data_IF_436927373615
#
_entry.id   IF_436927373615
#
_cell.length_a   1.000
_cell.length_b   1.000
_cell.length_c   1.000
_cell.angle_alpha   90.00
_cell.angle_beta   90.00
_cell.angle_gamma   90.00
#
_symmetry.space_group_name_H-M   'P 1'
#
loop_
_entity.id
_entity.type
_entity.pdbx_description
1 polymer ?
#
# COMPACT_ATOMS: atom_id res chain seq x y z
N UNK A 1 -30.39 -69.52 1.73
CA UNK A 1 -29.80 -70.38 0.77
C UNK A 1 -28.96 -68.68 0.44
N UNK A 2 -27.88 -67.97 -0.04
CA UNK A 2 -26.40 -68.82 0.57
C UNK A 2 -25.45 -68.31 1.62
N UNK A 3 -24.45 -68.68 2.12
CA UNK A 3 -23.69 -67.91 3.20
C UNK A 3 -22.24 -67.53 3.04
N UNK A 4 -22.14 -66.15 3.41
CA UNK A 4 -20.99 -66.22 4.33
C UNK A 4 -19.72 -66.23 3.75
N UNK A 5 -18.54 -65.41 3.18
CA UNK A 5 -17.48 -65.21 3.36
C UNK A 5 -16.36 -64.16 4.77
N UNK A 6 -15.96 -63.93 5.46
CA UNK A 6 -15.07 -63.18 6.37
C UNK A 6 -13.91 -63.75 6.67
N UNK A 7 -12.70 -62.17 6.49
CA UNK A 7 -11.00 -62.10 6.93
C UNK A 7 -11.08 -60.23 6.47
N UNK A 8 -9.78 -60.51 7.50
CA UNK A 8 -8.76 -60.92 8.43
C UNK A 8 -7.69 -61.24 7.78
N UNK A 9 -6.29 -60.93 8.11
CA UNK A 9 -5.53 -60.20 8.86
C UNK A 9 -4.29 -60.29 8.35
N UNK A 10 -3.07 -59.53 8.58
CA UNK A 10 -2.97 -58.15 9.39
C UNK A 10 -1.59 -57.70 9.05
N UNK A 11 -0.79 -57.11 9.74
CA UNK A 11 0.54 -56.85 10.29
C UNK A 11 1.11 -55.37 8.80
N UNK A 12 2.09 -54.84 8.79
CA UNK A 12 3.58 -54.98 9.28
C UNK A 12 3.93 -53.49 10.27
N UNK A 13 4.38 -53.48 10.83
CA UNK A 13 5.38 -52.53 11.69
C UNK A 13 6.89 -52.53 11.74
N UNK A 14 7.50 -50.91 11.62
CA UNK A 14 8.78 -50.45 12.23
C UNK A 14 8.69 -49.27 12.11
N UNK A 15 9.12 -48.64 12.90
CA UNK A 15 9.96 -48.17 13.71
C UNK A 15 11.66 -48.06 13.72
N UNK A 16 11.87 -47.48 14.21
CA UNK A 16 13.68 -46.61 14.82
C UNK A 16 13.37 -45.13 14.60
N UNK A 17 13.45 -44.29 15.64
CA UNK A 17 13.98 -43.63 16.56
C UNK A 17 15.03 -42.96 16.28
N UNK A 18 15.21 -41.65 16.41
CA UNK A 18 15.54 -40.89 18.22
C UNK A 18 16.37 -41.36 18.42
N UNK A 19 17.18 -39.58 18.58
CA UNK A 19 18.35 -39.95 19.80
C UNK A 19 18.03 -37.88 19.73
N UNK A 20 18.71 -37.76 20.76
CA UNK A 20 18.76 -36.19 21.98
C UNK A 20 19.86 -36.36 22.92
N UNK A 21 20.45 -35.00 22.80
CA UNK A 21 21.73 -34.58 23.43
C UNK A 21 23.21 -35.16 23.57
N UNK A 22 23.73 -34.64 24.85
CA UNK A 22 24.51 -33.79 24.68
C UNK A 22 25.91 -33.70 24.87
N UNK A 23 26.68 -32.91 24.44
CA UNK A 23 28.25 -32.98 25.30
C UNK A 23 29.16 -31.19 25.60
N UNK A 24 29.44 -31.65 26.55
CA UNK A 24 30.28 -29.98 27.37
C UNK A 24 31.96 -31.07 27.11
N UNK A 25 32.39 -29.70 26.82
CA UNK A 25 34.01 -29.97 27.63
C UNK A 25 34.46 -28.11 27.72
N UNK A 26 35.19 -27.93 28.70
CA UNK A 26 36.17 -26.60 29.00
C UNK A 26 37.60 -26.77 28.97
N UNK A 27 37.98 -25.69 28.21
CA UNK A 27 39.74 -25.64 28.81
C UNK A 27 40.06 -24.41 27.60
N UNK A 28 40.74 -23.36 28.31
CA UNK A 28 41.19 -22.02 29.06
C UNK A 28 42.44 -21.66 28.97
N UNK A 29 41.67 -19.97 29.80
CA UNK A 29 42.76 -19.21 30.68
C UNK A 29 43.72 -17.64 29.18
N UNK A 30 43.51 -16.66 29.85
CA UNK A 30 44.01 -15.40 29.48
C UNK A 30 45.75 -15.80 29.78
N UNK A 31 46.45 -14.77 29.23
CA UNK A 31 46.73 -13.72 29.02
C UNK A 31 48.24 -13.23 28.31
N UNK A 32 48.05 -12.54 27.65
CA UNK A 32 49.88 -11.72 27.39
C UNK A 32 49.71 -10.50 26.72
N UNK A 33 50.83 -9.12 27.37
CA UNK A 33 50.51 -8.11 26.97
C UNK A 33 52.71 -7.51 26.29
N UNK A 34 52.47 -6.61 26.00
CA UNK A 34 53.80 -5.89 26.02
C UNK A 34 53.42 -4.64 25.12
N UNK A 35 54.62 -3.35 25.57
CA UNK A 35 54.56 -2.04 25.27
C UNK A 35 55.66 -1.32 24.62
N UNK A 36 55.69 -0.54 24.25
CA UNK A 36 56.63 0.72 24.28
C UNK A 36 56.62 1.66 22.78
N UNK A 37 56.15 2.91 23.49
CA UNK A 37 56.46 4.34 23.52
C UNK A 37 57.21 4.78 22.04
N UNK A 38 56.96 5.84 21.89
CA UNK A 38 57.96 6.95 21.12
C UNK A 38 57.81 6.90 19.78
N UNK A 39 57.32 8.09 19.53
CA UNK A 39 57.94 9.47 19.02
C UNK A 39 56.45 10.34 18.38
N UNK A 40 56.62 11.78 18.69
CA UNK A 40 56.08 12.90 18.10
C UNK A 40 57.07 13.23 17.21
N UNK A 41 56.49 13.76 16.15
CA UNK A 41 56.23 14.74 15.31
C UNK A 41 55.35 15.36 14.87
N UNK A 42 55.28 16.69 14.82
CA UNK A 42 53.97 17.54 14.62
C UNK A 42 54.00 18.11 12.94
N UNK A 43 53.45 18.28 12.18
CA UNK A 43 53.24 19.41 10.98
C UNK A 43 52.06 19.21 10.46
N UNK A 44 51.25 20.29 10.02
CA UNK A 44 50.08 20.60 9.87
C UNK A 44 49.19 20.24 8.17
N UNK A 45 48.44 19.92 7.92
CA UNK A 45 47.70 20.29 7.26
C UNK A 45 47.73 19.59 5.52
N UNK A 46 47.07 18.66 5.07
CA UNK A 46 46.78 19.00 4.07
C UNK A 46 45.38 18.07 4.30
N UNK A 47 43.60 18.50 4.17
CA UNK A 47 42.59 17.73 4.63
C UNK A 47 42.54 16.58 2.98
N UNK A 48 42.80 15.54 3.66
CA UNK A 48 42.16 14.06 3.49
C UNK A 48 41.03 13.97 4.43
N UNK A 49 39.72 15.13 3.85
CA UNK A 49 38.64 14.64 4.12
C UNK A 49 38.17 13.22 3.74
N UNK A 50 36.83 12.72 4.23
CA UNK A 50 36.83 11.19 4.20
C UNK A 50 35.56 11.23 2.81
N UNK A 51 36.29 11.24 1.89
CA UNK A 51 35.84 11.23 0.50
C UNK A 51 34.92 9.18 0.95
N UNK A 52 35.16 8.60 1.96
CA UNK A 52 34.42 8.03 2.45
C UNK A 52 32.50 7.90 2.92
N UNK A 53 32.81 9.83 3.14
CA UNK A 53 31.38 10.34 4.07
C UNK A 53 30.42 10.57 3.24
N UNK A 54 31.00 10.48 1.74
CA UNK A 54 30.00 10.87 0.70
C UNK A 54 30.00 9.14 -0.40
N UNK A 55 29.50 8.11 1.18
CA UNK A 55 28.91 6.99 0.69
C UNK A 55 27.49 6.90 0.23
N UNK A 56 26.93 6.52 -1.31
CA UNK A 56 25.56 6.23 -1.68
C UNK A 56 24.83 6.04 -0.25
N UNK A 57 23.89 6.31 -0.05
CA UNK A 57 22.50 5.96 0.39
C UNK A 57 21.94 4.59 0.24
N UNK A 58 22.62 3.26 0.70
CA UNK A 58 22.25 1.99 0.32
C UNK A 58 20.53 2.32 1.01
N UNK A 59 19.22 1.65 0.42
CA UNK A 59 18.10 2.00 0.61
C UNK A 59 18.27 1.06 1.73
N UNK A 60 18.92 0.49 2.69
CA UNK A 60 18.89 -0.25 3.89
C UNK A 60 19.00 0.44 4.93
N UNK A 61 19.86 1.70 4.51
CA UNK A 61 20.27 3.15 5.77
C UNK A 61 19.14 3.62 5.56
N UNK A 62 18.58 4.27 4.40
CA UNK A 62 17.38 5.33 4.71
C UNK A 62 16.23 4.10 5.26
N UNK A 63 15.88 2.92 4.63
CA UNK A 63 14.66 2.25 5.62
C UNK A 63 15.08 1.98 6.78
N UNK A 64 16.45 2.01 7.50
CA UNK A 64 16.67 2.11 8.91
C UNK A 64 16.69 3.26 9.50
N UNK A 65 16.86 4.47 8.92
CA UNK A 65 16.32 5.73 9.20
C UNK A 65 14.86 5.70 9.56
N UNK A 66 14.49 5.52 8.67
CA UNK A 66 12.56 5.78 8.53
C UNK A 66 12.04 5.09 10.01
N UNK A 67 12.65 3.44 10.06
CA UNK A 67 12.28 2.65 11.16
C UNK A 67 12.72 3.36 12.57
N UNK A 68 13.43 4.16 12.39
CA UNK A 68 13.88 5.05 14.26
C UNK A 68 13.18 6.18 13.78
N UNK A 69 12.55 7.34 12.92
CA UNK A 69 11.63 7.97 12.56
C UNK A 69 10.58 7.77 13.27
N UNK A 70 9.80 6.39 13.12
CA UNK A 70 8.63 6.05 13.18
C UNK A 70 8.53 5.34 14.55
N UNK A 71 9.78 4.76 15.15
CA UNK A 71 9.21 3.66 16.05
C UNK A 71 10.70 4.36 17.67
N UNK A 72 11.09 5.26 17.35
CA UNK A 72 12.00 5.71 17.99
C UNK A 72 13.46 4.85 17.99
N UNK A 73 14.33 5.06 18.74
CA UNK A 73 15.89 4.71 18.80
C UNK A 73 15.74 3.54 18.98
N UNK A 74 15.06 2.39 20.06
CA UNK A 74 15.06 1.26 20.74
C UNK A 74 14.12 0.26 19.48
N UNK A 75 13.67 0.80 18.33
CA UNK A 75 12.42 0.40 17.85
C UNK A 75 11.23 -0.23 18.12
N UNK A 76 10.93 -0.35 19.24
CA UNK A 76 9.77 -0.51 19.82
C UNK A 76 8.84 0.16 20.46
N UNK A 77 7.88 0.58 19.18
CA UNK A 77 6.66 1.75 19.61
C UNK A 77 5.72 2.46 18.31
N UNK A 78 5.75 3.59 18.83
CA UNK A 78 4.93 4.14 17.94
C UNK A 78 5.58 5.81 18.50
N UNK A 79 6.82 6.14 18.83
CA UNK A 79 6.98 7.41 19.77
C UNK A 79 8.47 8.06 18.80
N UNK A 80 8.51 7.56 17.56
CA UNK A 80 9.84 8.22 16.90
C UNK A 80 9.07 9.72 16.91
N UNK A 81 10.19 10.74 16.44
CA UNK A 81 9.70 11.99 16.26
C UNK A 81 8.67 12.20 14.66
N UNK A 82 8.63 11.38 14.10
CA UNK A 82 7.94 11.68 12.76
C UNK A 82 6.78 10.18 12.89
N UNK A 83 6.61 9.64 13.91
CA UNK A 83 5.37 8.44 14.03
C UNK A 83 4.09 9.06 14.35
N UNK A 84 3.95 10.50 14.12
CA UNK A 84 2.53 11.33 14.06
C UNK A 84 2.40 11.25 12.52
N UNK A 85 3.06 11.17 11.42
CA UNK A 85 3.06 11.10 10.35
C UNK A 85 2.82 9.64 9.18
N UNK A 86 3.09 8.35 10.39
CA UNK A 86 2.69 7.31 9.38
C UNK A 86 3.85 6.67 8.94
N UNK A 87 4.38 5.42 9.04
CA UNK A 87 5.83 4.99 8.50
C UNK A 87 5.90 5.19 7.15
N UNK A 88 4.75 5.27 5.76
CA UNK A 88 4.95 5.28 4.62
C UNK A 88 5.07 6.79 4.28
N UNK A 89 4.78 7.86 4.99
CA UNK A 89 5.59 9.50 4.81
C UNK A 89 6.68 9.36 5.45
N UNK A 90 6.91 8.43 6.63
CA UNK A 90 8.44 8.94 7.17
C UNK A 90 9.42 8.62 6.23
N UNK A 91 8.81 6.95 5.62
CA UNK A 91 10.04 6.49 4.57
C UNK A 91 10.02 7.36 3.45
N UNK A 92 8.87 8.32 2.63
CA UNK A 92 8.89 8.97 1.78
C UNK A 92 9.96 10.70 1.96
N UNK A 93 9.88 10.46 3.40
CA UNK A 93 10.83 11.79 3.57
C UNK A 93 12.06 11.09 3.42
N UNK A 94 12.64 10.37 4.20
CA UNK A 94 13.68 10.15 4.08
C UNK A 94 14.40 9.95 2.94
N UNK A 95 13.78 9.05 1.95
CA UNK A 95 14.07 8.22 0.93
C UNK A 95 14.20 9.99 0.07
N UNK A 96 13.58 11.02 -0.07
CA UNK A 96 13.13 12.55 -0.46
C UNK A 96 14.53 13.33 -0.31
N UNK A 97 15.03 13.22 1.03
CA UNK A 97 16.20 13.70 1.98
C UNK A 97 16.95 13.07 1.43
N UNK A 98 17.31 11.52 0.96
CA UNK A 98 18.53 11.00 0.12
C UNK A 98 18.64 11.28 -0.99
N UNK A 99 17.56 11.77 -1.90
CA UNK A 99 17.62 11.74 -3.38
C UNK A 99 18.01 12.87 -3.62
N UNK A 100 17.77 13.99 -2.76
CA UNK A 100 18.52 15.56 -2.68
C UNK A 100 19.69 15.67 -2.97
N UNK A 101 20.25 14.75 -1.81
CA UNK A 101 21.50 14.76 -0.95
C UNK A 101 22.84 14.25 -2.45
N UNK A 102 21.99 12.90 -2.97
CA UNK A 102 22.47 12.52 -4.51
C UNK A 102 22.75 13.30 -5.28
N UNK A 103 21.52 13.43 -5.86
CA UNK A 103 21.76 15.12 -6.71
C UNK A 103 21.50 14.31 -7.95
N UNK A 104 20.74 13.25 -8.12
CA UNK A 104 20.24 13.01 -9.61
C UNK A 104 19.07 12.32 -9.90
N UNK A 105 18.57 12.76 -10.92
CA UNK A 105 17.13 11.93 -11.71
C UNK A 105 15.74 12.84 -11.38
N UNK A 106 14.64 11.99 -11.33
CA UNK A 106 13.51 12.38 -10.75
C UNK A 106 13.65 11.68 -9.38
N UNK A 107 12.52 11.70 -8.54
CA UNK A 107 11.87 11.27 -7.20
C UNK A 107 11.36 10.36 -7.87
N UNK A 108 11.34 9.03 -7.12
CA UNK A 108 10.09 8.19 -7.25
C UNK A 108 9.91 7.47 -5.75
N UNK A 109 9.47 7.39 -5.35
CA UNK A 109 9.31 6.51 -3.78
C UNK A 109 9.53 5.00 -3.91
N UNK A 110 9.87 4.11 -2.76
CA UNK A 110 9.98 2.75 -2.73
C UNK A 110 8.29 2.02 -2.58
N UNK A 111 7.50 2.76 -2.22
CA UNK A 111 6.26 2.32 -2.36
C UNK A 111 5.65 3.34 -3.59
N UNK A 112 4.81 1.78 -4.30
CA UNK A 112 3.95 2.13 -5.46
C UNK A 112 2.95 2.91 -5.66
N UNK A 113 2.45 2.91 -4.16
CA UNK A 113 1.16 2.99 -3.86
C UNK A 113 1.03 5.08 -3.69
N UNK A 114 2.23 5.37 -3.54
CA UNK A 114 2.35 6.92 -3.04
C UNK A 114 2.54 7.57 -4.20
N UNK A 115 1.59 7.91 -4.90
CA UNK A 115 1.69 8.95 -5.80
C UNK A 115 1.94 10.19 -5.64
N UNK A 116 2.95 10.67 -6.88
CA UNK A 116 3.23 12.18 -6.49
C UNK A 116 2.62 13.36 -7.54
N UNK A 117 2.86 14.26 -7.16
CA UNK A 117 2.03 15.50 -8.35
C UNK A 117 2.87 16.26 -8.22
N UNK A 118 4.33 16.57 -9.08
CA UNK A 118 5.92 17.20 -8.88
C UNK A 118 6.29 16.28 -7.41
N UNK A 119 6.83 17.11 -6.71
CA UNK A 119 7.22 17.45 -5.43
C UNK A 119 6.33 17.10 -4.46
N UNK A 120 5.32 16.83 -4.57
CA UNK A 120 3.86 16.76 -3.58
C UNK A 120 3.12 15.73 -3.22
N UNK A 121 3.21 15.47 -2.59
CA UNK A 121 2.14 13.77 -2.11
C UNK A 121 0.89 14.43 -1.43
N UNK A 122 -0.34 13.65 -1.81
CA UNK A 122 -1.42 13.48 -1.11
C UNK A 122 -1.49 13.30 0.38
N UNK A 123 -2.08 13.86 1.46
CA UNK A 123 -1.98 13.66 2.97
C UNK A 123 -3.59 13.99 3.35
N UNK A 124 -4.07 12.71 3.78
CA UNK A 124 -5.00 13.04 5.15
C UNK A 124 -4.33 13.13 6.33
N UNK A 125 -4.76 14.54 6.90
CA UNK A 125 -4.20 14.61 8.15
C UNK A 125 -5.65 15.05 9.29
N UNK A 126 -5.37 15.04 10.48
CA UNK A 126 -6.82 15.11 11.47
C UNK A 126 -5.86 16.20 12.69
N UNK A 127 -6.80 17.22 12.63
CA UNK A 127 -6.35 18.04 13.30
C UNK A 127 -6.32 17.88 14.89
N UNK A 128 -5.95 18.51 16.07
CA UNK A 128 -6.09 18.50 16.96
C UNK A 128 -7.46 19.50 18.26
N UNK A 129 -8.04 18.85 17.31
CA UNK A 129 -9.57 20.22 17.13
C UNK A 129 -10.00 20.06 15.83
N UNK A 130 -10.42 21.42 16.07
CA UNK A 130 -10.98 22.24 14.80
C UNK A 130 -10.08 22.03 13.73
N UNK A 131 -10.50 22.01 12.42
CA UNK A 131 -9.12 21.97 11.13
C UNK A 131 -8.47 22.84 11.12
N UNK A 132 -9.30 24.53 11.79
CA UNK A 132 -8.63 25.59 11.47
C UNK A 132 -7.32 25.55 11.43
N UNK A 133 -6.46 25.64 13.04
CA UNK A 133 -5.34 25.72 13.06
C UNK A 133 -4.44 25.23 12.42
N UNK A 134 -4.48 23.76 11.93
CA UNK A 134 -3.81 22.83 10.93
C UNK A 134 -3.87 22.96 9.75
N UNK A 135 -4.95 23.97 8.74
CA UNK A 135 -5.28 24.19 7.83
C UNK A 135 -4.09 25.33 7.53
N UNK A 136 -4.03 26.68 8.93
CA UNK A 136 -2.99 27.96 8.54
C UNK A 136 -1.52 27.01 8.65
N UNK A 137 -1.13 25.68 9.67
CA UNK A 137 -0.09 25.60 9.54
C UNK A 137 0.40 24.98 7.79
N UNK A 138 -0.35 23.99 7.10
CA UNK A 138 -0.27 23.48 6.19
C UNK A 138 0.08 24.42 5.01
N UNK A 139 -0.52 25.34 4.70
CA UNK A 139 -0.69 26.32 4.34
C UNK A 139 0.67 27.29 4.66
N UNK A 140 1.43 27.77 5.48
CA UNK A 140 2.91 27.78 6.60
C UNK A 140 3.51 27.34 5.36
N UNK A 141 3.76 26.25 5.38
CA UNK A 141 4.31 24.78 4.97
C UNK A 141 4.65 24.82 3.57
N UNK A 142 3.98 25.51 2.91
CA UNK A 142 3.55 25.09 1.53
C UNK A 142 2.55 24.41 0.86
N UNK A 143 1.99 23.86 1.89
CA UNK A 143 1.27 22.64 1.51
C UNK A 143 -0.47 23.48 0.80
N UNK A 144 -0.90 22.29 -0.27
CA UNK A 144 -2.11 23.29 -1.07
C UNK A 144 -3.42 22.47 -0.13
N UNK A 145 -4.83 22.76 0.71
CA UNK A 145 -5.35 22.44 1.32
C UNK A 145 -6.26 21.95 0.18
N UNK A 146 -7.03 20.55 -0.17
CA UNK A 146 -7.99 20.27 -0.75
C UNK A 146 -9.12 20.01 -0.78
N UNK A 147 -9.24 19.83 0.72
CA UNK A 147 -10.62 19.85 1.17
C UNK A 147 -10.76 19.57 2.33
N UNK A 148 -11.51 19.97 3.89
CA UNK A 148 -11.86 20.27 5.06
C UNK A 148 -13.16 19.55 5.39
N UNK A 149 -13.01 18.01 6.61
CA UNK A 149 -14.48 18.12 6.99
C UNK A 149 -13.92 17.53 8.45
N UNK A 150 -14.85 18.50 9.36
CA UNK A 150 -14.65 18.67 10.76
C UNK A 150 -13.04 18.64 10.72
N UNK A 151 -12.75 17.42 11.98
CA UNK A 151 -10.90 17.50 12.02
C UNK A 151 -9.90 17.33 10.73
N UNK A 152 -10.74 16.79 9.99
CA UNK A 152 -9.97 15.85 8.88
C UNK A 152 -9.57 17.28 7.30
N UNK A 153 -8.33 16.98 7.18
CA UNK A 153 -7.92 17.90 6.09
C UNK A 153 -7.09 17.23 5.10
N UNK A 154 -8.02 17.32 4.02
CA UNK A 154 -7.26 16.74 3.03
C UNK A 154 -6.28 17.69 1.97
N UNK A 155 -4.79 17.62 1.95
CA UNK A 155 -4.03 18.32 1.14
C UNK A 155 -2.91 17.71 0.66
N UNK A 156 -2.53 18.08 -0.81
CA UNK A 156 -1.03 17.94 -1.02
C UNK A 156 -0.08 19.06 -0.46
N UNK A 157 1.28 17.93 -0.08
CA UNK A 157 2.38 18.30 0.90
C UNK A 157 3.37 18.07 0.03
N UNK A 158 4.28 19.28 0.45
CA UNK A 158 5.50 18.70 -0.41
C UNK A 158 6.41 18.05 0.65
N UNK A 159 6.73 17.22 -0.29
CA UNK A 159 7.85 16.30 0.76
C UNK A 159 8.88 16.65 1.15
N UNK A 160 9.42 17.76 0.69
CA UNK A 160 10.37 18.94 2.14
C UNK A 160 9.77 19.44 3.10
N UNK A 161 8.57 19.03 3.90
CA UNK A 161 8.00 19.70 4.63
C UNK A 161 7.15 18.63 5.30
N UNK A 162 7.33 17.03 5.24
CA UNK A 162 6.73 16.03 6.15
C UNK A 162 7.25 15.89 7.54
N UNK A 163 8.89 16.54 7.99
CA UNK A 163 9.03 16.72 8.89
C UNK A 163 8.38 17.72 9.86
N UNK A 164 7.80 18.82 8.84
CA UNK A 164 7.53 20.22 9.81
C UNK A 164 5.50 19.69 10.13
N UNK A 165 5.54 19.28 8.94
CA UNK A 165 4.36 18.21 9.69
C UNK A 165 4.37 17.77 10.68
N UNK A 166 5.06 16.29 10.56
CA UNK A 166 5.57 15.74 11.80
C UNK A 166 5.55 16.34 13.36
N UNK A 167 6.42 17.51 13.39
CA UNK A 167 6.11 18.42 14.54
C UNK A 167 5.00 18.90 14.74
N UNK A 168 3.59 19.48 13.98
CA UNK A 168 3.08 20.11 14.23
C UNK A 168 2.06 19.99 15.36
N UNK A 169 2.13 20.66 15.97
CA UNK A 169 1.26 21.00 17.24
C UNK A 169 -0.15 20.69 16.89
N UNK A 170 -0.32 21.18 15.98
CA UNK A 170 -1.48 21.02 15.55
C UNK A 170 -2.19 20.03 14.87
N UNK A 171 -1.51 18.68 14.37
CA UNK A 171 -1.30 17.51 14.56
C UNK A 171 -2.06 16.42 14.96
N UNK A 172 -3.03 15.76 14.49
CA UNK A 172 -3.18 14.71 15.76
C UNK A 172 -2.45 13.46 15.79
N UNK A 173 -3.04 13.23 13.84
CA UNK A 173 -2.09 12.28 12.95
C UNK A 173 -2.06 12.16 11.83
N UNK A 174 -1.50 11.98 10.44
CA UNK A 174 -1.51 11.99 8.82
C UNK A 174 -1.08 10.80 8.61
N UNK A 175 -1.72 10.51 7.25
CA UNK A 175 -1.32 9.20 6.65
C UNK A 175 -1.74 9.49 5.04
N UNK A 176 -0.32 8.71 3.86
CA UNK A 176 -0.71 9.15 2.92
C UNK A 176 -2.62 9.30 2.45
N UNK A 177 -2.86 9.86 1.45
CA UNK A 177 -4.04 9.41 0.53
C UNK A 177 -3.57 8.84 -0.09
N UNK A 178 -3.85 7.47 -0.31
CA UNK A 178 -4.17 6.65 -1.67
C UNK A 178 -4.81 7.03 -2.61
N UNK A 179 -4.90 7.62 -3.89
CA UNK A 179 -5.75 8.34 -5.34
C UNK A 179 -6.65 7.07 -5.99
N UNK A 180 -7.23 6.50 -4.93
CA UNK A 180 -7.79 5.18 -6.25
C UNK A 180 -8.63 5.17 -7.26
N UNK A 181 -8.53 5.99 -8.41
CA UNK A 181 -9.36 5.88 -9.46
C UNK A 181 -9.78 4.54 -9.54
N UNK A 182 -10.78 4.08 -9.43
CA UNK A 182 -11.75 2.91 -9.65
C UNK A 182 -12.59 3.41 -11.21
N UNK A 183 -11.55 2.69 -12.26
CA UNK A 183 -11.52 2.81 -13.29
C UNK A 183 -10.95 1.73 -14.21
N UNK A 184 -11.52 0.88 -14.18
CA UNK A 184 -10.81 -0.71 -14.98
C UNK A 184 -10.36 -1.50 -14.58
N UNK A 185 -9.63 -2.80 -15.29
CA UNK A 185 -9.47 -3.78 -14.97
C UNK A 185 -9.27 -4.43 -13.90
N UNK A 186 -9.69 -3.88 -12.62
CA UNK A 186 -9.86 -3.97 -10.97
C UNK A 186 -11.42 -4.61 -10.50
N UNK A 187 -11.38 -5.88 -10.22
CA UNK A 187 -12.47 -6.31 -9.60
C UNK A 187 -12.92 -5.57 -7.92
N UNK A 188 -13.77 -4.99 -8.13
CA UNK A 188 -14.47 -3.99 -7.17
C UNK A 188 -14.26 -4.41 -6.03
N UNK A 189 -14.39 -3.90 -4.89
CA UNK A 189 -13.83 -4.19 -3.98
C UNK A 189 -15.25 -4.79 -2.59
N UNK A 190 -16.53 -4.56 -3.64
CA UNK A 190 -17.95 -4.97 -3.30
C UNK A 190 -17.57 -6.93 -3.40
N UNK A 191 -16.79 -7.46 -4.16
CA UNK A 191 -16.49 -8.91 -4.83
C UNK A 191 -16.03 -9.43 -2.98
N UNK A 192 -14.60 -9.27 -3.25
CA UNK A 192 -14.15 -10.36 -1.63
C UNK A 192 -14.88 -9.74 -0.56
N UNK A 193 -15.66 -8.43 -0.28
CA UNK A 193 -16.52 -8.33 0.88
C UNK A 193 -17.86 -8.79 0.55
N UNK A 194 -18.24 -9.30 0.08
CA UNK A 194 -19.30 -10.32 -0.50
C UNK A 194 -18.86 -11.89 -0.69
N UNK A 195 -17.19 -12.28 -0.75
CA UNK A 195 -17.05 -13.60 -0.75
C UNK A 195 -17.22 -14.15 -1.72
N UNK A 196 -17.74 -13.18 -3.40
CA UNK A 196 -18.13 -14.01 -4.51
C UNK A 196 -16.72 -14.58 -5.19
N UNK A 197 -15.77 -14.34 -4.63
CA UNK A 197 -14.34 -14.83 -5.03
C UNK A 197 -14.13 -16.18 -4.88
N UNK A 198 -14.88 -16.56 -3.42
CA UNK A 198 -14.66 -17.61 -2.64
C UNK A 198 -15.69 -18.23 -2.98
N UNK A 199 -17.01 -18.23 -4.02
CA UNK A 199 -17.79 -18.54 -3.87
C UNK A 199 -17.39 -19.11 -5.78
N UNK A 200 -16.71 -18.53 -6.34
CA UNK A 200 -16.61 -18.61 -7.87
C UNK A 200 -15.43 -20.06 -7.47
N UNK A 201 -14.78 -19.44 -6.59
CA UNK A 201 -13.19 -20.65 -6.33
C UNK A 201 -13.79 -21.60 -5.54
N UNK A 202 -14.68 -21.97 -4.68
CA UNK A 202 -14.87 -23.01 -4.60
C UNK A 202 -16.04 -24.22 -4.87
N UNK A 203 -16.82 -23.11 -5.70
CA UNK A 203 -18.46 -23.86 -6.10
C UNK A 203 -18.55 -23.80 -7.21
N UNK A 204 -17.33 -23.00 -8.39
CA UNK A 204 -17.70 -22.67 -9.86
C UNK A 204 -18.93 -22.31 -9.85
N UNK A 205 -19.61 -21.22 -9.24
CA UNK A 205 -20.32 -20.36 -9.43
C UNK A 205 -20.25 -19.23 -9.70
N UNK A 206 -20.14 -18.96 -11.07
CA UNK A 206 -19.80 -18.24 -12.05
C UNK A 206 -20.84 -16.78 -12.58
N UNK A 207 -21.88 -17.20 -12.01
CA UNK A 207 -23.43 -16.92 -12.95
C UNK A 207 -23.72 -17.55 -14.35
N UNK A 208 -22.91 -18.39 -14.99
CA UNK A 208 -23.46 -19.56 -16.16
C UNK A 208 -24.90 -19.56 -16.15
N UNK A 209 -25.36 -18.76 -16.96
CA UNK A 209 -26.11 -19.28 -17.42
C UNK A 209 -27.88 -18.43 -16.62
N UNK A 210 -27.44 -17.59 -15.77
CA UNK A 210 -28.36 -16.25 -15.12
C UNK A 210 -28.51 -15.32 -15.94
N UNK A 211 -29.45 -15.02 -16.59
CA UNK A 211 -29.70 -13.35 -16.88
C UNK A 211 -29.73 -12.29 -15.68
N UNK A 212 -29.01 -10.67 -15.85
CA UNK A 212 -29.08 -10.06 -14.82
C UNK A 212 -29.55 -8.59 -15.94
N UNK A 213 -30.51 -8.18 -15.37
CA UNK A 213 -31.06 -6.66 -15.96
C UNK A 213 -31.12 -5.55 -15.28
N UNK A 214 -30.10 -4.64 -15.77
CA UNK A 214 -30.07 -3.45 -15.07
C UNK A 214 -31.40 -2.46 -15.31
N UNK A 215 -31.56 -1.55 -14.28
CA UNK A 215 -32.76 -0.56 -14.75
C UNK A 215 -32.14 0.75 -14.41
N UNK A 216 -31.62 1.85 -14.97
CA UNK A 216 -30.97 2.82 -14.05
C UNK A 216 -31.08 3.90 -15.44
N UNK A 217 -30.59 4.84 -15.48
CA UNK A 217 -30.68 6.25 -16.32
C UNK A 217 -29.95 5.97 -17.85
N UNK A 218 -29.18 5.28 -18.22
CA UNK A 218 -27.92 5.32 -19.23
C UNK A 218 -27.17 4.63 -18.98
N UNK A 219 -26.73 3.56 -20.46
CA UNK A 219 -25.74 2.80 -20.55
C UNK A 219 -24.58 3.57 -21.17
N UNK A 220 -24.65 3.96 -22.31
CA UNK A 220 -23.40 4.27 -23.63
C UNK A 220 -23.86 5.91 -23.85
N UNK A 221 -24.01 6.46 -22.92
CA UNK A 221 -24.23 8.06 -23.40
C UNK A 221 -23.36 8.59 -23.03
N UNK A 222 -22.16 8.78 -22.78
CA UNK A 222 -20.40 9.08 -22.95
C UNK A 222 -19.71 8.27 -24.63
N UNK A 223 -20.36 7.47 -24.81
CA UNK A 223 -19.78 6.51 -26.12
C UNK A 223 -18.50 5.75 -25.60
N UNK A 224 -18.15 5.06 -24.69
CA UNK A 224 -17.11 4.55 -24.02
C UNK A 224 -17.09 3.11 -23.51
N UNK A 225 -18.68 2.59 -23.59
CA UNK A 225 -19.09 1.48 -23.03
C UNK A 225 -18.00 0.37 -24.16
N UNK A 226 -17.42 0.48 -24.95
CA UNK A 226 -17.05 -0.42 -26.38
C UNK A 226 -15.38 -0.30 -25.91
N UNK A 227 -15.32 0.71 -25.17
CA UNK A 227 -13.51 0.51 -23.76
C UNK A 227 -13.66 -0.16 -23.00
N UNK A 228 -14.80 -0.17 -22.17
CA UNK A 228 -14.97 -1.02 -20.43
C UNK A 228 -15.27 -2.51 -21.19
N UNK A 229 -15.56 -3.27 -22.82
CA UNK A 229 -16.03 -4.59 -23.06
C UNK A 229 -14.43 -4.90 -23.77
N UNK A 230 -13.42 -3.64 -24.09
CA UNK A 230 -11.76 -4.20 -24.37
C UNK A 230 -11.12 -4.10 -23.12
N UNK A 231 -11.38 -3.57 -22.24
CA UNK A 231 -10.85 -3.75 -21.23
C UNK A 231 -10.87 -5.29 -20.12
N UNK A 232 -12.22 -5.43 -20.26
CA UNK A 232 -12.53 -6.61 -19.78
C UNK A 232 -13.67 -5.93 -18.41
N UNK A 233 -13.84 -4.49 -18.11
CA UNK A 233 -14.90 -5.04 -17.08
C UNK A 233 -16.20 -5.20 -17.56
N UNK A 234 -16.78 -4.72 -18.72
CA UNK A 234 -17.55 -5.53 -19.03
C UNK A 234 -17.45 -6.50 -20.12
N UNK A 235 -18.73 -7.72 -20.00
CA UNK A 235 -18.71 -8.41 -20.80
C UNK A 235 -19.10 -8.42 -22.50
N UNK A 236 -18.59 -9.10 -23.32
CA UNK A 236 -19.30 -9.04 -24.92
C UNK A 236 -20.51 -9.67 -25.00
N UNK A 237 -21.03 -8.59 -25.78
CA UNK A 237 -22.50 -9.36 -25.71
C UNK A 237 -23.84 -8.56 -25.18
N UNK A 238 -23.57 -7.85 -23.98
CA UNK A 238 -24.71 -7.37 -23.43
C UNK A 238 -25.89 -6.90 -24.47
N UNK A 239 -26.74 -7.09 -23.87
CA UNK A 239 -28.55 -6.56 -24.14
C UNK A 239 -28.96 -5.55 -24.15
N UNK A 240 -28.86 -4.30 -24.81
CA UNK A 240 -28.98 -2.78 -24.55
C UNK A 240 -30.81 -2.85 -24.51
N UNK A 241 -31.80 -2.84 -24.17
CA UNK A 241 -33.13 -3.08 -24.51
C UNK A 241 -33.94 -1.59 -25.02
N UNK A 242 -33.21 -0.47 -23.97
CA UNK A 242 -33.89 1.19 -24.69
C UNK A 242 -32.52 1.52 -23.86
N UNK A 243 -31.77 2.96 -24.73
CA UNK A 243 -31.11 3.40 -24.08
C UNK A 243 -31.58 4.97 -23.42
N UNK A 244 -30.82 5.99 -22.88
CA UNK A 244 -31.42 7.36 -22.78
C UNK A 244 -31.70 8.23 -24.46
N UNK A 245 -33.29 8.42 -24.23
CA UNK A 245 -33.49 9.19 -25.45
C UNK A 245 -32.60 10.90 -25.69
N UNK A 246 -31.13 10.84 -26.48
CA UNK A 246 -30.55 11.99 -26.72
C UNK A 246 -29.38 12.29 -25.18
N UNK A 247 -28.87 11.42 -24.79
CA UNK A 247 -28.29 11.67 -23.75
C UNK A 247 -28.17 12.96 -22.83
N UNK A 248 -28.98 13.07 -22.59
CA UNK A 248 -29.29 14.69 -21.62
C UNK A 248 -29.39 14.64 -20.58
N UNK A 249 -29.53 13.76 -19.83
CA UNK A 249 -28.96 13.47 -18.05
C UNK A 249 -28.50 12.29 -18.20
N UNK A 250 -28.20 11.27 -18.80
CA UNK A 250 -27.48 10.12 -18.30
C UNK A 250 -26.18 10.14 -18.36
N UNK A 251 -25.92 9.43 -16.81
CA UNK A 251 -24.63 9.90 -16.16
C UNK A 251 -23.53 8.49 -16.38
N UNK A 252 -24.55 7.08 -17.43
CA UNK A 252 -24.02 5.98 -17.12
C UNK A 252 -23.93 5.18 -15.98
N UNK A 253 -24.95 5.44 -14.80
CA UNK A 253 -25.15 4.83 -14.15
C UNK A 253 -25.04 3.33 -14.23
N UNK A 254 -26.26 2.93 -15.36
CA UNK A 254 -26.25 1.45 -15.64
C UNK A 254 -25.31 0.90 -15.99
N UNK A 255 -24.27 1.73 -16.59
CA UNK A 255 -22.80 1.00 -17.29
C UNK A 255 -21.94 0.52 -15.97
N UNK A 256 -22.05 2.05 -14.92
CA UNK A 256 -21.30 1.52 -13.51
C UNK A 256 -21.84 0.29 -13.02
N UNK A 257 -23.23 -0.08 -12.68
CA UNK A 257 -24.16 -0.84 -11.97
C UNK A 257 -23.56 -2.33 -13.16
N UNK A 258 -23.58 -2.28 -14.00
CA UNK A 258 -23.08 -3.62 -14.65
C UNK A 258 -21.76 -4.18 -14.64
N UNK A 259 -20.65 -3.09 -14.21
CA UNK A 259 -19.42 -3.52 -14.18
C UNK A 259 -19.29 -4.44 -13.30
N UNK A 260 -19.96 -3.80 -11.87
CA UNK A 260 -20.33 -4.46 -10.70
C UNK A 260 -20.51 -5.74 -10.74
N UNK A 261 -21.98 -6.05 -11.35
CA UNK A 261 -22.46 -7.20 -11.76
C UNK A 261 -21.57 -8.20 -12.38
N UNK A 262 -20.40 -7.71 -13.05
CA UNK A 262 -19.33 -8.46 -14.18
C UNK A 262 -18.57 -8.96 -13.12
N UNK A 263 -17.85 -8.08 -11.76
CA UNK A 263 -17.04 -8.78 -11.23
C UNK A 263 -17.36 -9.79 -10.46
N UNK A 264 -18.47 -9.86 -10.06
CA UNK A 264 -19.40 -10.56 -8.59
C UNK A 264 -19.19 -11.61 -9.92
N UNK A 265 -20.09 -11.83 -11.05
CA UNK A 265 -21.06 -12.60 -11.93
C UNK A 265 -20.34 -12.67 -12.93
N UNK A 266 -18.64 -13.06 -13.67
CA UNK A 266 -18.66 -12.14 -15.10
C UNK A 266 -18.91 -13.81 -15.69
N UNK A 267 -19.79 -14.85 -15.57
CA UNK A 267 -20.26 -15.87 -16.47
C UNK A 267 -21.70 -15.65 -16.58
N UNK A 268 -22.44 -14.07 -16.20
CA UNK A 268 -23.99 -13.73 -16.13
C UNK A 268 -24.24 -13.08 -17.20
N UNK A 269 -24.91 -13.74 -18.42
CA UNK A 269 -25.46 -12.25 -19.90
C UNK A 269 -26.19 -11.25 -18.95
N UNK A 270 -25.64 -10.07 -19.47
CA UNK A 270 -26.45 -8.76 -19.07
C UNK A 270 -27.12 -8.39 -19.95
N UNK A 271 -28.26 -7.09 -19.62
CA UNK A 271 -29.01 -6.64 -19.75
C UNK A 271 -29.56 -4.90 -19.50
N UNK A 272 -29.95 -4.23 -20.25
CA UNK A 272 -29.65 -2.77 -20.04
C UNK A 272 -31.32 -2.37 -20.18
N UNK A 273 -31.84 -1.73 -19.77
CA UNK A 273 -33.54 -0.31 -19.97
C UNK A 273 -33.19 0.17 -19.07
N UNK A 274 -33.54 1.80 -20.19
CA UNK A 274 -33.54 2.96 -19.25
C UNK A 274 -34.90 2.91 -18.42
N UNK A 275 -34.74 4.09 -16.94
CA UNK A 275 -36.08 4.23 -16.54
C UNK A 275 -37.46 5.07 -16.95
#
# INVERSE_FOLDING_TARGET
MTSVVTRSEVLSSMLISSWLDPFRSRFSRRPGSRTRTHRRRSRMSTAAELLEDRTLLDGTQVFQQALVGFHGDDLVGKDGEMSSIGFDLTLADHEFAAHVENGEGVFEPSNDLLQLHGSDVLVQATAVGEAGELVDSLGAMGATVTGTWGSSVSAMVPLASLDQLAESASLRFAAPGFPMTHAGSVTSQGDPAQRSDLARSTYGLDGTGVVVGTLSDSYDCADVASDDVTSGDLPTGIVVLQEEIGCSSGSDEGRAMMQIIHDVAPGADLAFHTG
#
